data_IF_345425333751
#
_entry.id   IF_345425333751
#
_cell.length_a   1.000
_cell.length_b   1.000
_cell.length_c   1.000
_cell.angle_alpha   90.00
_cell.angle_beta   90.00
_cell.angle_gamma   90.00
#
_symmetry.space_group_name_H-M   'P 1'
#
loop_
_entity.id
_entity.type
_entity.pdbx_description
1 polymer ?
#
# COMPACT_ATOMS: atom_id res chain seq x y z
N UNK A 1 -1.52 -13.46 -2.19
CA UNK A 1 -2.76 -13.02 -1.98
C UNK A 1 -3.20 -13.82 -1.03
N UNK A 2 -3.75 -13.17 0.25
CA UNK A 2 -4.87 -13.33 1.64
C UNK A 2 -5.63 -15.07 1.39
N UNK A 3 -5.07 -15.71 2.53
CA UNK A 3 -6.53 -16.95 2.68
C UNK A 3 -7.20 -16.63 2.38
N UNK A 4 -8.33 -15.47 3.39
CA UNK A 4 -9.49 -14.63 2.94
C UNK A 4 -9.83 -14.17 1.72
N UNK A 5 -8.81 -13.71 1.00
CA UNK A 5 -9.07 -13.48 -0.61
C UNK A 5 -9.64 -14.56 -1.80
N UNK A 6 -8.69 -15.28 -1.39
CA UNK A 6 -8.92 -16.39 -2.06
C UNK A 6 -10.20 -17.47 -1.35
N UNK A 7 -10.83 -17.59 -0.69
CA UNK A 7 -12.01 -17.57 0.07
C UNK A 7 -12.87 -17.07 -0.61
N UNK A 8 -12.92 -15.62 -0.27
CA UNK A 8 -14.01 -14.97 -0.67
C UNK A 8 -14.39 -15.14 -2.09
N UNK A 9 -13.32 -15.33 -3.32
CA UNK A 9 -13.33 -15.41 -4.62
C UNK A 9 -14.35 -16.11 -4.88
N UNK A 10 -13.37 -17.62 -4.33
CA UNK A 10 -14.67 -18.86 -4.26
C UNK A 10 -15.97 -19.29 -4.35
N UNK A 11 -16.00 -18.53 -2.68
CA UNK A 11 -17.68 -18.17 -2.46
C UNK A 11 -18.42 -17.65 -3.49
N UNK A 12 -18.03 -16.68 -4.40
CA UNK A 12 -18.53 -16.03 -5.02
C UNK A 12 -18.28 -16.33 -6.64
N UNK A 13 -17.65 -17.54 -6.69
CA UNK A 13 -17.33 -18.58 -8.04
C UNK A 13 -16.63 -17.64 -9.09
N UNK A 14 -15.37 -16.88 -8.45
CA UNK A 14 -14.66 -15.81 -9.29
C UNK A 14 -13.60 -16.88 -9.25
N UNK A 15 -12.95 -17.16 -10.58
CA UNK A 15 -12.15 -17.87 -10.91
C UNK A 15 -10.40 -17.20 -10.20
N UNK A 16 -9.96 -18.09 -9.66
CA UNK A 16 -8.65 -17.61 -8.94
C UNK A 16 -7.16 -18.49 -9.30
N UNK A 17 -6.54 -17.83 -9.30
CA UNK A 17 -4.68 -18.02 -10.39
C UNK A 17 -3.91 -18.00 -9.29
N UNK A 18 -3.17 -18.17 -9.24
CA UNK A 18 -2.03 -18.02 -8.01
C UNK A 18 -0.77 -18.53 -8.55
N UNK A 19 -0.11 -17.93 -9.84
CA UNK A 19 1.43 -17.98 -9.86
C UNK A 19 2.34 -17.44 -9.17
N UNK A 20 3.36 -18.46 -8.96
CA UNK A 20 4.38 -17.79 -8.14
C UNK A 20 4.79 -16.21 -8.68
N UNK A 21 5.24 -16.15 -9.93
CA UNK A 21 5.40 -14.59 -10.41
C UNK A 21 4.90 -14.49 -12.25
N UNK A 22 4.51 -13.49 -12.47
CA UNK A 22 4.12 -12.80 -14.03
C UNK A 22 4.98 -12.78 -14.53
N UNK A 23 6.25 -12.59 -14.12
CA UNK A 23 7.80 -12.54 -14.77
C UNK A 23 7.65 -13.91 -16.29
N UNK A 24 6.71 -15.20 -15.89
CA UNK A 24 6.65 -15.84 -16.82
C UNK A 24 5.60 -16.34 -18.02
N UNK A 25 6.18 -16.84 -19.25
CA UNK A 25 5.79 -16.77 -20.37
C UNK A 25 4.60 -17.58 -20.34
N UNK A 26 4.40 -18.73 -18.55
CA UNK A 26 2.79 -19.44 -19.09
C UNK A 26 2.20 -18.68 -18.48
N UNK A 27 2.76 -18.02 -17.47
CA UNK A 27 1.67 -17.39 -16.27
C UNK A 27 1.12 -15.79 -16.95
N UNK A 28 2.29 -15.31 -18.07
CA UNK A 28 1.50 -14.32 -18.48
C UNK A 28 0.40 -14.74 -20.08
N UNK A 29 1.09 -15.95 -20.73
CA UNK A 29 -0.21 -16.63 -21.49
C UNK A 29 -1.34 -16.51 -20.56
N UNK A 30 -1.46 -17.57 -19.29
CA UNK A 30 -2.45 -17.78 -18.63
C UNK A 30 -3.36 -16.59 -18.34
N UNK A 31 -3.03 -15.37 -18.56
CA UNK A 31 -3.34 -13.79 -17.60
C UNK A 31 -3.70 -12.99 -18.99
N UNK A 32 -3.23 -13.40 -20.18
CA UNK A 32 -3.44 -13.06 -21.60
C UNK A 32 -5.09 -13.45 -21.92
N UNK A 33 -5.29 -14.86 -21.68
CA UNK A 33 -6.31 -15.63 -22.19
C UNK A 33 -7.63 -15.32 -21.29
N UNK A 34 -7.39 -14.27 -20.05
CA UNK A 34 -8.47 -13.68 -19.49
C UNK A 34 -9.17 -12.42 -20.18
N UNK A 35 -9.17 -11.89 -21.53
CA UNK A 35 -8.79 -11.09 -22.43
C UNK A 35 -9.82 -9.71 -21.17
N UNK A 36 -8.96 -9.38 -20.16
CA UNK A 36 -9.60 -8.35 -19.43
C UNK A 36 -9.30 -7.09 -19.93
N UNK A 37 -10.40 -6.13 -20.07
CA UNK A 37 -10.39 -4.76 -20.48
C UNK A 37 -9.64 -3.92 -19.25
N UNK A 38 -9.69 -4.14 -18.37
CA UNK A 38 -8.76 -3.53 -17.16
C UNK A 38 -8.56 -4.32 -16.15
N UNK A 39 -7.09 -4.03 -15.51
CA UNK A 39 -6.52 -4.81 -14.60
C UNK A 39 -6.39 -4.01 -13.01
N UNK A 40 -7.22 -4.83 -12.25
CA UNK A 40 -7.41 -3.37 -11.12
C UNK A 40 -6.24 -4.24 -9.98
N UNK A 41 -4.86 -3.65 -9.81
CA UNK A 41 -4.04 -4.07 -8.68
C UNK A 41 -4.39 -3.56 -7.30
N UNK A 42 -4.38 -4.13 -6.12
CA UNK A 42 -4.51 -3.60 -4.66
C UNK A 42 -3.08 -4.66 -4.00
N UNK A 43 -2.38 -4.30 -3.23
CA UNK A 43 -1.40 -4.89 -2.14
C UNK A 43 -0.77 -6.19 -2.91
N UNK A 44 -0.35 -5.75 -4.13
CA UNK A 44 0.13 -6.89 -4.87
C UNK A 44 1.54 -7.28 -4.37
N UNK A 45 2.52 -6.14 -4.10
CA UNK A 45 3.66 -6.08 -3.61
C UNK A 45 5.02 -6.89 -4.82
N UNK A 46 4.49 -7.05 -5.80
CA UNK A 46 5.48 -7.24 -7.12
C UNK A 46 5.52 -6.24 -7.91
N UNK A 47 6.82 -6.31 -8.62
CA UNK A 47 6.92 -5.02 -9.88
C UNK A 47 5.89 -5.77 -11.14
N UNK A 48 5.05 -5.17 -11.58
CA UNK A 48 4.60 -6.03 -13.14
C UNK A 48 5.59 -5.71 -14.01
N UNK A 49 5.69 -6.65 -14.83
CA UNK A 49 6.40 -6.52 -16.42
C UNK A 49 5.73 -5.79 -17.37
N UNK A 50 6.70 -4.93 -18.27
CA UNK A 50 5.73 -4.06 -19.52
C UNK A 50 5.01 -5.22 -19.84
N UNK A 51 5.12 -6.35 -20.22
CA UNK A 51 4.25 -7.01 -21.10
C UNK A 51 2.82 -7.63 -20.44
N UNK A 52 2.69 -7.31 -19.33
CA UNK A 52 1.58 -7.65 -18.49
C UNK A 52 0.95 -6.22 -18.11
N UNK A 53 1.66 -5.24 -17.83
CA UNK A 53 0.79 -3.70 -17.75
C UNK A 53 0.31 -3.48 -19.63
N UNK A 54 0.77 -3.93 -20.31
CA UNK A 54 0.38 -3.64 -21.60
C UNK A 54 -0.94 -4.64 -21.95
N UNK A 55 -1.31 -5.51 -21.75
CA UNK A 55 -2.24 -6.57 -21.95
C UNK A 55 -3.43 -6.00 -21.52
N UNK A 56 -4.38 -4.92 -20.85
CA UNK A 56 -5.49 -4.69 -20.42
C UNK A 56 -5.76 -3.33 -21.51
N UNK A 57 -6.70 -3.58 -22.31
CA UNK A 57 -6.75 -2.11 -23.33
C UNK A 57 -7.15 -1.05 -22.39
N UNK A 58 -7.53 -0.94 -21.19
CA UNK A 58 -7.75 0.26 -20.22
C UNK A 58 -6.93 0.27 -19.33
N UNK A 59 -5.56 -0.18 -19.32
CA UNK A 59 -4.24 -0.55 -18.25
C UNK A 59 -4.57 -0.95 -17.26
N UNK A 60 -3.68 -0.79 -16.38
CA UNK A 60 -3.70 -1.95 -15.20
C UNK A 60 -3.95 0.01 -13.97
N UNK A 61 -4.94 0.02 -12.89
CA UNK A 61 -4.96 0.45 -11.93
C UNK A 61 -4.57 -0.13 -10.52
N UNK A 62 -3.90 0.90 -10.17
CA UNK A 62 -3.86 0.36 -8.60
C UNK A 62 -4.27 1.25 -7.42
N UNK A 63 -4.76 0.77 -6.64
CA UNK A 63 -5.10 1.77 -5.27
C UNK A 63 -3.97 1.51 -4.51
N UNK A 64 -3.63 2.67 -4.50
CA UNK A 64 -2.68 2.93 -3.39
C UNK A 64 -3.11 3.52 -1.78
N UNK A 65 -2.26 2.93 -1.29
CA UNK A 65 -2.85 3.57 0.19
C UNK A 65 -2.11 5.48 0.83
N UNK A 66 -1.90 6.24 -0.26
CA UNK A 66 -1.55 7.69 0.45
C UNK A 66 -2.28 8.41 -1.07
N UNK A 67 -1.91 9.72 -0.45
CA UNK A 67 -2.18 10.64 -1.31
C UNK A 67 -0.93 11.40 -2.27
N UNK A 68 -0.77 10.44 -3.41
CA UNK A 68 0.42 10.79 -4.08
C UNK A 68 0.45 12.26 -4.63
N UNK A 69 1.25 12.42 -5.08
CA UNK A 69 3.01 11.67 -5.14
C UNK A 69 3.61 11.38 -3.68
N UNK A 70 3.03 11.70 -2.61
CA UNK A 70 3.79 11.71 -1.00
C UNK A 70 3.42 10.20 -0.96
N UNK A 71 4.58 9.65 -0.55
CA UNK A 71 4.38 8.14 0.31
C UNK A 71 4.31 6.82 -1.20
N UNK A 72 4.56 7.30 -2.17
CA UNK A 72 5.28 6.07 -3.23
C UNK A 72 6.14 4.94 -2.27
N UNK A 73 5.75 3.96 -2.79
CA UNK A 73 6.07 2.71 -2.15
C UNK A 73 5.68 1.51 -1.16
N UNK A 74 6.36 0.89 -0.50
CA UNK A 74 5.66 -0.20 0.20
C UNK A 74 5.11 0.16 0.87
N UNK A 75 5.47 0.97 2.16
CA UNK A 75 4.53 0.96 3.18
C UNK A 75 4.17 2.83 3.75
N UNK A 76 3.31 2.87 2.90
CA UNK A 76 2.42 4.57 2.92
C UNK A 76 1.96 4.63 4.81
N UNK A 77 1.04 4.20 4.33
CA UNK A 77 0.13 4.08 5.87
C UNK A 77 1.02 4.48 7.15
N UNK A 78 2.09 3.26 7.23
CA UNK A 78 2.81 3.35 8.34
C UNK A 78 3.75 4.61 8.35
N UNK A 79 4.60 4.62 7.20
CA UNK A 79 5.08 6.25 6.68
C UNK A 79 4.14 7.44 6.99
N UNK A 80 2.79 7.65 6.88
CA UNK A 80 2.05 9.02 6.97
C UNK A 80 1.82 8.95 8.48
N UNK A 81 1.92 8.15 9.34
CA UNK A 81 1.81 8.50 10.94
C UNK A 81 3.21 8.57 11.12
N UNK A 82 4.21 8.08 11.08
CA UNK A 82 5.12 7.98 11.47
C UNK A 82 6.20 9.31 11.41
N UNK A 83 5.56 9.82 10.42
CA UNK A 83 6.17 11.20 9.75
C UNK A 83 5.07 12.43 10.41
N UNK A 84 3.86 11.84 11.27
CA UNK A 84 2.83 13.11 11.84
C UNK A 84 2.40 13.87 10.64
N UNK A 85 1.77 13.12 9.86
CA UNK A 85 0.56 13.63 8.62
C UNK A 85 -0.63 13.95 9.56
N UNK A 86 -1.21 14.73 9.34
CA UNK A 86 -2.54 14.97 9.39
C UNK A 86 -4.00 14.73 8.87
N UNK A 87 -3.11 13.96 7.57
CA UNK A 87 -4.23 13.72 6.13
C UNK A 87 -3.14 12.78 5.51
N UNK A 88 -4.09 11.57 5.00
CA UNK A 88 -3.29 10.66 4.06
C UNK A 88 -4.76 10.21 3.41
N UNK A 89 -4.70 9.25 2.45
CA UNK A 89 -6.02 8.28 1.72
C UNK A 89 -6.00 7.71 0.91
N UNK A 90 -6.74 7.59 0.09
CA UNK A 90 -6.12 6.39 -1.36
C UNK A 90 -6.38 6.77 -2.72
N UNK A 91 -5.36 6.89 -2.98
CA UNK A 91 -5.30 7.56 -4.79
C UNK A 91 -5.45 6.08 -6.14
N UNK A 92 -6.31 6.37 -6.70
CA UNK A 92 -6.33 5.54 -7.64
C UNK A 92 -5.60 5.87 -8.88
N UNK A 93 -4.73 5.36 -9.25
CA UNK A 93 -3.52 5.80 -10.23
C UNK A 93 -3.41 4.73 -11.69
N UNK A 94 -3.32 5.25 -12.68
CA UNK A 94 -2.88 4.23 -14.00
C UNK A 94 -1.57 3.50 -13.03
N UNK A 95 -0.94 2.57 -13.98
CA UNK A 95 0.15 1.97 -13.65
C UNK A 95 1.17 2.42 -14.85
N UNK A 96 2.32 2.34 -14.21
CA UNK A 96 3.21 2.46 -15.09
C UNK A 96 4.53 1.87 -14.86
N UNK A 97 5.97 1.44 -15.77
CA UNK A 97 7.14 0.93 -15.03
C UNK A 97 7.58 1.34 -14.26
N UNK A 98 7.15 2.53 -13.41
CA UNK A 98 7.67 2.96 -12.36
C UNK A 98 7.16 2.68 -10.78
N UNK A 99 7.72 2.90 -9.47
CA UNK A 99 7.33 2.63 -9.14
C UNK A 99 5.96 3.96 -8.64
N UNK A 100 4.96 3.32 -8.46
CA UNK A 100 4.08 4.34 -7.99
C UNK A 100 4.11 6.09 -8.71
N UNK A 101 4.85 5.62 -10.19
CA UNK A 101 4.92 7.12 -10.65
C UNK A 101 3.98 7.06 -11.68
N UNK A 102 2.76 6.62 -11.73
CA UNK A 102 1.91 6.46 -13.26
C UNK A 102 1.15 7.68 -12.79
N UNK A 103 0.31 8.19 -13.66
CA UNK A 103 -0.48 9.32 -13.74
C UNK A 103 -2.07 8.94 -12.60
N UNK A 104 -1.85 9.99 -11.52
CA UNK A 104 -3.56 9.69 -10.59
C UNK A 104 -4.72 10.35 -10.90
N UNK A 105 -5.78 9.20 -11.06
CA UNK A 105 -6.91 9.18 -11.61
C UNK A 105 -8.33 9.72 -10.85
N UNK A 106 -7.82 9.41 -9.55
CA UNK A 106 -8.83 10.04 -8.56
C UNK A 106 -8.56 9.61 -7.09
N UNK A 107 -8.23 10.91 -6.53
CA UNK A 107 -8.03 10.80 -4.71
C UNK A 107 -9.43 11.22 -4.06
N UNK A 108 -9.21 9.84 -2.45
CA UNK A 108 -10.37 10.20 -1.42
C UNK A 108 -8.81 10.57 -0.67
N UNK A 109 -9.83 11.71 0.45
CA UNK A 109 -8.59 12.31 1.41
C UNK A 109 -9.06 11.50 2.97
N UNK A 110 -8.67 11.53 3.83
CA UNK A 110 -8.89 10.56 5.23
C UNK A 110 -7.56 11.07 6.26
N UNK A 111 -8.69 11.54 6.80
CA UNK A 111 -8.25 12.21 8.59
C UNK A 111 -7.13 11.25 9.34
N UNK A 112 -5.89 11.26 9.70
CA UNK A 112 -5.05 10.55 10.65
C UNK A 112 -5.93 10.92 11.74
N UNK A 113 -6.36 10.35 12.94
CA UNK A 113 -6.76 10.79 14.41
C UNK A 113 -5.00 10.82 15.23
N UNK A 114 -5.27 11.79 16.25
CA UNK A 114 -4.39 11.35 16.94
C UNK A 114 -3.86 10.36 17.99
N UNK A 115 -5.16 9.47 18.02
CA UNK A 115 -4.28 8.05 18.63
C UNK A 115 -4.37 7.25 17.14
N UNK A 116 -4.64 7.50 15.73
CA UNK A 116 -4.72 6.37 14.82
C UNK A 116 -3.29 5.44 14.96
N UNK A 117 -3.54 4.02 14.96
CA UNK A 117 -2.38 3.31 14.83
C UNK A 117 -2.42 2.84 13.22
N UNK A 118 -1.32 2.00 12.46
CA UNK A 118 -1.25 1.48 10.85
C UNK A 118 -2.67 0.65 11.01
N UNK A 119 -3.40 0.18 12.34
CA UNK A 119 -4.03 -1.12 12.00
C UNK A 119 -5.13 -0.60 11.97
N UNK A 120 -5.54 0.39 12.38
CA UNK A 120 -7.06 1.68 12.43
C UNK A 120 -6.86 2.37 11.30
N UNK A 121 -6.13 2.82 10.67
CA UNK A 121 -5.90 3.77 9.18
C UNK A 121 -6.21 2.53 8.30
N UNK A 122 -5.45 1.39 8.28
CA UNK A 122 -5.71 0.39 7.47
C UNK A 122 -7.13 0.25 7.21
N UNK A 123 -8.27 -0.23 8.09
CA UNK A 123 -9.57 -0.24 8.21
C UNK A 123 -9.57 0.68 7.60
N UNK A 124 -10.05 2.09 7.93
CA UNK A 124 -10.83 3.46 7.50
C UNK A 124 -10.16 3.49 5.74
N UNK A 125 -8.56 3.22 5.37
CA UNK A 125 -8.71 3.23 3.72
C UNK A 125 -9.32 1.90 3.34
N UNK A 126 -9.18 0.56 3.60
CA UNK A 126 -9.92 -0.15 3.11
C UNK A 126 -11.28 0.21 3.05
N UNK A 127 -11.87 0.45 3.80
CA UNK A 127 -13.42 1.38 3.75
C UNK A 127 -13.93 2.39 2.44
N UNK A 128 -12.97 3.14 2.70
CA UNK A 128 -13.05 4.05 1.21
C UNK A 128 -12.32 3.66 -0.07
N UNK A 129 -11.79 2.64 -0.43
CA UNK A 129 -10.67 2.31 -1.32
C UNK A 129 -12.17 1.70 -2.56
N UNK A 130 -12.81 0.98 -2.02
CA UNK A 130 -13.83 0.39 -3.22
C UNK A 130 -14.60 1.43 -3.44
N UNK A 131 -15.49 2.45 -2.98
CA UNK A 131 -15.60 3.62 -3.59
C UNK A 131 -15.45 3.90 -4.64
N UNK A 132 -13.96 4.34 -4.06
CA UNK A 132 -13.11 5.62 -4.89
C UNK A 132 -12.83 4.56 -6.43
N UNK A 133 -12.27 3.15 -6.13
CA UNK A 133 -12.77 2.67 -7.58
C UNK A 133 -13.34 2.28 -8.33
N UNK A 134 -14.68 1.93 -7.67
CA UNK A 134 -15.94 1.84 -8.90
C UNK A 134 -16.23 3.11 -9.18
N UNK A 135 -16.10 3.97 -9.03
CA UNK A 135 -16.10 5.47 -9.24
C UNK A 135 -15.15 5.94 -10.76
N UNK A 136 -13.67 5.00 -10.51
CA UNK A 136 -12.70 5.11 -11.52
C UNK A 136 -13.64 4.45 -12.17
N UNK A 137 -13.65 3.18 -12.25
CA UNK A 137 -13.85 2.30 -13.28
C UNK A 137 -15.63 2.58 -14.13
N UNK A 138 -16.42 2.84 -13.76
CA UNK A 138 -17.76 3.53 -13.73
C UNK A 138 -17.34 4.68 -15.05
N UNK A 139 -16.37 5.20 -15.24
CA UNK A 139 -16.25 6.26 -16.30
C UNK A 139 -15.32 6.23 -17.03
N UNK A 140 -14.19 4.61 -16.76
CA UNK A 140 -13.07 4.72 -17.48
C UNK A 140 -13.30 4.44 -19.04
N UNK A 141 -13.93 3.75 -19.34
CA UNK A 141 -14.45 3.62 -20.92
C UNK A 141 -14.81 5.05 -21.70
N UNK A 142 -15.43 5.72 -20.83
CA UNK A 142 -15.77 7.10 -21.35
C UNK A 142 -14.74 8.12 -21.17
N UNK A 143 -13.40 7.97 -20.65
CA UNK A 143 -12.08 8.87 -20.57
C UNK A 143 -12.86 9.91 -20.29
N UNK A 144 -13.64 10.44 -19.22
CA UNK A 144 -14.19 11.43 -18.30
C UNK A 144 -13.09 11.85 -17.30
N UNK A 145 -11.59 10.78 -17.03
CA UNK A 145 -11.01 11.42 -16.00
C UNK A 145 -10.05 11.96 -16.77
N UNK A 146 -9.65 13.29 -15.85
CA UNK A 146 -8.32 14.04 -16.43
C UNK A 146 -7.52 13.58 -15.50
N UNK A 147 -6.51 12.62 -16.35
CA UNK A 147 -5.19 12.11 -15.66
C UNK A 147 -4.32 12.86 -14.74
N UNK A 148 -4.27 13.08 -14.19
CA UNK A 148 -3.48 14.46 -13.24
C UNK A 148 -1.71 13.73 -12.80
N UNK A 149 -0.63 14.28 -13.85
CA UNK A 149 0.56 13.66 -13.69
C UNK A 149 1.30 13.99 -12.19
N UNK A 150 1.43 13.23 -11.78
CA UNK A 150 2.32 13.10 -10.32
C UNK A 150 3.75 14.18 -10.70
N UNK A 151 3.64 15.36 -9.63
CA UNK A 151 4.53 16.54 -9.56
C UNK A 151 6.27 15.64 -8.57
N UNK A 152 6.75 15.68 -9.53
CA UNK A 152 7.96 14.68 -8.70
C UNK A 152 9.08 15.35 -7.93
N UNK A 153 8.78 16.50 -7.81
CA UNK A 153 9.37 17.51 -6.62
C UNK A 153 8.83 17.26 -5.24
N UNK A 154 7.21 16.54 -5.38
CA UNK A 154 6.55 17.07 -3.80
C UNK A 154 6.75 15.51 -3.31
N UNK A 155 7.00 14.36 -4.77
CA UNK A 155 7.41 12.47 -3.96
C UNK A 155 8.45 12.65 -2.85
N UNK A 156 8.24 11.44 -2.19
CA UNK A 156 9.16 10.83 -1.49
C UNK A 156 8.54 9.24 -1.21
N UNK A 157 9.36 8.83 -0.85
CA UNK A 157 9.33 7.14 -0.84
C UNK A 157 9.29 6.52 0.66
N UNK A 158 7.97 6.02 0.30
CA UNK A 158 7.46 4.83 1.91
C UNK A 158 8.32 3.58 1.61
N UNK A 159 9.44 3.51 2.29
CA UNK A 159 10.40 2.44 2.16
C UNK A 159 9.54 1.08 2.91
N UNK A 160 9.70 -0.34 2.60
CA UNK A 160 9.07 -1.37 3.43
C UNK A 160 9.70 -1.13 4.88
N UNK A 161 8.62 -1.69 6.07
CA UNK A 161 9.37 -1.59 7.58
C UNK A 161 10.56 -2.53 7.12
N UNK A 162 11.52 -2.80 8.18
CA UNK A 162 12.29 -3.77 9.08
C UNK A 162 11.76 -3.84 10.62
N UNK A 163 12.32 -4.59 11.05
CA UNK A 163 11.97 -4.98 12.28
C UNK A 163 13.20 -4.27 13.15
N UNK A 164 14.45 -3.55 12.43
CA UNK A 164 15.62 -3.38 13.32
C UNK A 164 14.25 -2.27 13.79
N UNK A 165 14.21 -1.05 12.70
CA UNK A 165 13.41 0.01 12.65
C UNK A 165 12.40 0.25 13.86
N UNK A 166 11.68 -1.00 14.48
CA UNK A 166 10.70 -1.15 15.54
C UNK A 166 11.66 -0.68 16.80
N UNK A 167 12.60 -0.82 16.89
CA UNK A 167 13.63 -0.42 18.01
C UNK A 167 13.66 0.99 18.58
N UNK A 168 13.13 0.91 19.60
CA UNK A 168 12.66 2.68 20.42
C UNK A 168 14.47 3.20 20.85
N UNK A 169 14.36 4.05 19.84
CA UNK A 169 15.67 5.35 20.08
C UNK A 169 15.05 6.31 21.14
N UNK A 170 15.97 6.13 22.10
CA UNK A 170 15.48 7.08 23.13
C UNK A 170 15.99 8.67 23.17
N UNK A 171 17.09 8.66 21.80
CA UNK A 171 17.32 10.28 21.71
C UNK A 171 16.27 10.78 20.92
N UNK A 172 15.38 10.17 20.30
CA UNK A 172 13.84 10.45 19.84
C UNK A 172 13.02 11.42 21.02
N UNK A 173 12.38 12.63 20.34
CA UNK A 173 11.21 13.23 21.49
C UNK A 173 10.36 12.08 21.49
N UNK A 174 9.71 12.64 22.59
CA UNK A 174 8.35 11.69 23.09
C UNK A 174 7.14 11.76 21.92
N UNK A 175 7.20 12.68 21.21
CA UNK A 175 5.88 12.85 19.85
C UNK A 175 6.44 11.82 19.00
N UNK A 176 7.68 11.73 18.51
CA UNK A 176 8.24 10.80 17.51
C UNK A 176 7.71 9.61 18.34
N UNK A 177 8.21 9.19 19.35
CA UNK A 177 8.49 7.75 20.63
C UNK A 177 6.67 7.03 20.28
N UNK A 178 5.89 8.03 20.32
CA UNK A 178 4.34 8.08 20.38
C UNK A 178 4.11 7.51 19.21
N UNK A 179 4.56 8.25 18.34
CA UNK A 179 4.13 8.05 16.59
C UNK A 179 4.75 6.74 16.00
N UNK A 180 6.22 6.04 16.62
CA UNK A 180 6.54 5.35 16.30
C UNK A 180 5.47 3.74 16.80
N UNK A 181 5.44 4.34 18.19
CA UNK A 181 4.57 3.23 18.48
C UNK A 181 3.06 2.80 17.65
N UNK A 182 2.61 3.31 17.37
CA UNK A 182 1.12 3.97 16.60
C UNK A 182 1.39 3.11 15.45
N UNK A 183 2.80 3.87 14.09
CA UNK A 183 3.01 3.51 12.97
C UNK A 183 3.06 2.01 13.05
N UNK A 184 4.00 1.62 14.01
CA UNK A 184 4.44 -0.37 14.32
C UNK A 184 3.66 -0.99 14.30
N UNK A 185 1.98 -0.97 14.96
CA UNK A 185 1.02 -1.25 15.49
C UNK A 185 0.29 -1.90 14.22
N UNK A 186 -0.16 -2.93 14.27
CA UNK A 186 0.34 -4.28 14.97
C UNK A 186 1.78 -4.87 14.20
N UNK A 187 2.27 -4.52 13.15
CA UNK A 187 3.71 -4.80 12.67
C UNK A 187 4.15 -3.56 12.47
N UNK A 188 5.75 -3.80 12.79
CA UNK A 188 6.46 -4.97 13.36
C UNK A 188 6.65 -5.35 14.87
N UNK A 189 5.87 -3.88 15.51
CA UNK A 189 5.82 -4.06 17.01
C UNK A 189 6.88 -3.02 17.84
N UNK A 190 6.48 -1.68 17.83
CA UNK A 190 7.50 -0.98 18.49
C UNK A 190 8.37 -1.92 19.64
N UNK A 191 9.80 -2.06 20.20
CA UNK A 191 10.36 -3.31 21.33
C UNK A 191 11.60 -2.13 21.32
N UNK A 192 11.73 -2.29 22.59
CA UNK A 192 13.14 -1.66 23.79
C UNK A 192 13.74 -3.10 23.90
N UNK A 193 15.11 -2.37 24.69
CA UNK A 193 15.88 -3.58 24.94
C UNK A 193 16.83 -2.96 25.84
N UNK A 194 16.64 -3.71 27.15
CA UNK A 194 16.91 -3.83 28.33
C UNK A 194 18.34 -4.67 28.92
N UNK A 195 19.11 -3.82 29.19
CA UNK A 195 20.41 -4.24 29.85
C UNK A 195 20.36 -4.57 31.30
N UNK A 196 20.46 -5.50 31.86
CA UNK A 196 20.35 -5.80 33.36
C UNK A 196 21.65 -4.95 33.82
N UNK A 197 22.05 -5.22 35.47
CA UNK A 197 22.68 -4.32 36.08
C UNK A 197 24.07 -4.92 35.65
N UNK A 198 24.16 -6.54 35.07
CA UNK A 198 25.16 -7.30 35.05
C UNK A 198 25.75 -6.84 33.92
N UNK A 199 25.32 -6.38 32.47
CA UNK A 199 25.68 -6.17 31.44
C UNK A 199 25.43 -7.35 30.14
N UNK A 200 24.37 -8.08 31.19
CA UNK A 200 24.09 -9.38 30.27
C UNK A 200 23.15 -8.98 29.27
N UNK A 201 22.77 -9.94 27.84
CA UNK A 201 22.31 -9.58 27.10
C UNK A 201 20.58 -8.75 27.15
N UNK A 202 20.57 -8.14 26.09
CA UNK A 202 19.07 -7.33 26.74
C UNK A 202 18.30 -8.42 26.51
N UNK A 203 16.85 -8.12 27.24
CA UNK A 203 15.32 -8.51 27.37
C UNK A 203 14.78 -7.65 26.26
N UNK A 204 13.97 -8.07 25.10
CA UNK A 204 13.58 -7.55 24.29
C UNK A 204 11.77 -7.45 25.18
N UNK A 205 11.25 -6.01 25.30
CA UNK A 205 9.59 -5.84 25.53
C UNK A 205 8.70 -5.88 24.49
N UNK A 206 8.04 -6.17 24.16
CA UNK A 206 7.48 -5.74 22.97
C UNK A 206 5.70 -5.87 23.59
N UNK A 207 5.39 -4.87 23.43
CA UNK A 207 3.81 -4.07 23.64
C UNK A 207 3.65 -3.06 23.14
#
# INVERSE_FOLDING_TARGET
MCIRDRQLAEQHQIPVYQPKSLRKEDAQAELKALNADVMVVVAYGLILPQAVLDMPRLGCLNVHGSLLPRWRGAAPIQRSIWAGDQQTGVTIMQMDVGLDTGDMLHKVYCDIDAQETSASLYHKLAEIAPSALISVLDHLEEGKFIAEKQDDSQSNYAEKLSKEEAKLDWSLSAAQLERNIRAFNPWPISFLQLTDEQGNEPVSYTH
#
